data_IF_963984092229
#
_entry.id   IF_963984092229
#
_cell.length_a   1.000
_cell.length_b   1.000
_cell.length_c   1.000
_cell.angle_alpha   90.00
_cell.angle_beta   90.00
_cell.angle_gamma   90.00
#
_symmetry.space_group_name_H-M   'P 1'
#
loop_
_entity.id
_entity.type
_entity.pdbx_description
1 polymer ?
#
# COMPACT_ATOMS: atom_id res chain seq x y z
N UNK A 1 -7.85 -3.41 -13.68
CA UNK A 1 -8.10 -4.13 -12.51
C UNK A 1 -9.82 -4.50 -12.87
N UNK A 2 -10.87 -3.62 -13.24
CA UNK A 2 -12.63 -3.63 -13.01
C UNK A 2 -12.69 -5.25 -14.08
N UNK A 3 -12.37 -5.16 -15.47
CA UNK A 3 -12.09 -6.28 -15.97
C UNK A 3 -12.24 -7.58 -15.82
N UNK A 4 -10.70 -7.15 -14.98
CA UNK A 4 -10.28 -8.80 -14.73
C UNK A 4 -11.01 -9.42 -12.95
N UNK A 5 -10.78 -8.45 -12.17
CA UNK A 5 -11.36 -9.12 -11.05
C UNK A 5 -13.25 -9.38 -11.58
N UNK A 6 -13.89 -9.03 -12.28
CA UNK A 6 -15.59 -9.16 -12.90
C UNK A 6 -15.12 -10.29 -13.52
N UNK A 7 -14.55 -11.07 -14.58
CA UNK A 7 -13.74 -12.11 -15.08
C UNK A 7 -13.68 -13.10 -14.25
N UNK A 8 -12.76 -12.94 -13.49
CA UNK A 8 -12.64 -14.10 -12.09
C UNK A 8 -13.65 -14.18 -11.20
N UNK A 9 -14.36 -13.43 -11.34
CA UNK A 9 -15.50 -13.36 -9.59
C UNK A 9 -14.80 -12.90 -8.62
N UNK A 10 -13.78 -12.60 -8.25
CA UNK A 10 -13.48 -11.94 -6.96
C UNK A 10 -13.84 -10.84 -6.23
N UNK A 11 -14.28 -11.33 -4.77
CA UNK A 11 -15.06 -10.02 -4.42
C UNK A 11 -13.83 -8.68 -4.00
N UNK A 12 -14.24 -7.60 -4.09
CA UNK A 12 -13.27 -6.64 -3.55
C UNK A 12 -12.76 -6.85 -2.43
N UNK A 13 -13.49 -6.94 -1.62
CA UNK A 13 -13.08 -7.90 0.16
C UNK A 13 -10.96 -8.61 -0.01
N UNK A 14 -11.13 -9.29 -1.01
CA UNK A 14 -10.27 -9.89 -1.51
C UNK A 14 -9.43 -10.20 -2.47
N UNK A 15 -9.46 -8.87 -2.84
CA UNK A 15 -8.44 -7.98 -3.57
C UNK A 15 -7.50 -7.26 -2.26
N UNK A 16 -6.07 -7.06 -2.48
CA UNK A 16 -4.87 -7.00 -2.41
C UNK A 16 -4.05 -5.58 -3.00
N UNK A 17 -4.33 -4.59 -2.22
CA UNK A 17 -3.59 -3.27 -3.68
C UNK A 17 -2.27 -3.29 -2.01
N UNK A 18 -1.28 -3.36 -3.27
CA UNK A 18 0.38 -2.60 -2.94
C UNK A 18 0.87 -1.60 -3.12
N UNK A 19 0.35 -0.52 -2.49
CA UNK A 19 1.19 0.95 -2.69
C UNK A 19 1.73 1.85 -1.72
N UNK A 20 2.53 3.12 -2.21
CA UNK A 20 2.98 4.26 -1.74
C UNK A 20 2.22 4.53 -0.99
N UNK A 21 2.36 5.43 0.32
CA UNK A 21 2.19 6.18 1.44
C UNK A 21 2.39 7.17 1.66
N UNK A 22 2.53 8.45 1.68
CA UNK A 22 3.27 9.45 2.01
C UNK A 22 2.52 9.86 3.59
N UNK A 23 1.75 9.30 4.31
CA UNK A 23 1.76 9.51 5.75
C UNK A 23 1.94 8.57 6.43
N UNK A 24 2.99 7.58 5.99
CA UNK A 24 3.91 6.70 7.10
C UNK A 24 5.25 6.78 6.51
N UNK A 25 6.15 7.27 7.70
CA UNK A 25 7.69 6.91 7.54
C UNK A 25 8.48 6.08 6.48
N UNK A 26 9.34 6.70 5.71
CA UNK A 26 9.66 5.56 4.83
C UNK A 26 10.11 4.39 5.29
N UNK A 27 9.92 3.31 4.42
CA UNK A 27 9.94 1.64 4.96
C UNK A 27 8.68 1.25 5.75
N UNK A 28 7.97 2.08 6.55
CA UNK A 28 6.74 1.45 7.32
C UNK A 28 5.55 1.09 6.25
N UNK A 29 5.05 -0.34 7.36
CA UNK A 29 4.73 -1.25 6.35
C UNK A 29 3.00 -1.23 7.27
N UNK A 30 1.86 -0.69 6.70
CA UNK A 30 0.89 -1.04 7.54
C UNK A 30 -0.50 -1.74 6.52
N UNK A 31 -1.19 -2.71 6.84
CA UNK A 31 -2.20 -3.04 6.46
C UNK A 31 -3.50 -2.65 6.66
N UNK A 32 -4.73 -2.32 5.96
CA UNK A 32 -5.84 -2.16 6.47
C UNK A 32 -7.15 -2.28 4.56
N UNK A 33 -8.05 -2.31 5.40
CA UNK A 33 -8.81 -2.55 4.59
C UNK A 33 -9.94 -1.29 4.87
N UNK A 34 -10.41 -0.74 3.09
CA UNK A 34 -11.21 0.29 2.75
C UNK A 34 -10.30 1.75 3.14
N UNK A 35 -10.74 2.63 3.36
CA UNK A 35 -10.07 3.83 3.46
C UNK A 35 -10.47 5.17 2.56
N UNK A 36 -10.28 6.15 2.79
CA UNK A 36 -9.55 7.25 1.51
C UNK A 36 -8.45 6.87 0.51
N UNK A 37 -8.94 7.34 -0.51
CA UNK A 37 -7.83 7.24 -1.20
C UNK A 37 -6.50 8.40 -1.11
N UNK A 38 -6.47 9.99 -0.30
CA UNK A 38 -5.63 9.95 0.28
C UNK A 38 -4.83 11.01 -0.63
N UNK A 39 -5.55 11.35 -2.19
CA UNK A 39 -5.11 11.94 -3.42
C UNK A 39 -4.55 11.44 -4.27
N UNK A 40 -4.18 9.92 -3.97
CA UNK A 40 -3.69 9.00 -4.44
C UNK A 40 -4.30 8.53 -6.02
N UNK A 41 -3.79 8.74 -7.29
CA UNK A 41 -4.38 8.67 -8.57
C UNK A 41 -4.86 7.20 -9.05
N UNK A 42 -3.81 6.09 -8.35
CA UNK A 42 -3.73 4.89 -8.53
C UNK A 42 -4.75 4.55 -7.79
N UNK A 43 -5.08 4.56 -6.50
CA UNK A 43 -6.46 4.24 -5.41
C UNK A 43 -7.55 4.14 -5.61
N UNK A 44 -8.06 5.87 -6.75
CA UNK A 44 -8.56 6.59 -7.10
C UNK A 44 -9.38 6.24 -8.23
N UNK A 45 -8.28 5.10 -9.21
CA UNK A 45 -8.48 4.23 -10.42
C UNK A 45 -9.45 3.22 -10.05
N UNK A 46 -8.70 2.22 -8.89
CA UNK A 46 -9.21 0.98 -8.80
C UNK A 46 -10.42 1.53 -7.88
N UNK A 47 -10.71 1.98 -7.39
CA UNK A 47 -12.09 2.24 -6.80
C UNK A 47 -13.19 2.34 -7.47
N UNK A 48 -12.70 3.13 -8.43
CA UNK A 48 -13.98 3.24 -9.58
C UNK A 48 -13.86 2.03 -10.25
N UNK A 49 -12.97 1.38 -10.25
CA UNK A 49 -12.79 0.17 -11.29
C UNK A 49 -13.92 -1.00 -10.52
N UNK A 50 -13.43 -0.87 -9.30
CA UNK A 50 -14.23 -2.20 -8.18
C UNK A 50 -15.66 -1.36 -8.30
N UNK A 51 -16.27 -0.13 -8.02
CA UNK A 51 -17.29 0.16 -7.80
C UNK A 51 -17.31 0.57 -6.24
N UNK A 52 -16.60 0.31 -5.39
CA UNK A 52 -16.34 0.50 -3.92
C UNK A 52 -14.43 1.01 -4.01
N UNK A 53 -14.32 1.26 -2.18
CA UNK A 53 -13.28 1.46 -1.39
C UNK A 53 -12.89 -0.06 -0.64
N UNK A 54 -13.61 -0.89 -0.35
CA UNK A 54 -13.79 -2.00 0.17
C UNK A 54 -12.71 -3.19 -0.16
N UNK A 55 -11.65 -2.75 -0.49
CA UNK A 55 -10.25 -3.91 -0.96
C UNK A 55 -9.45 -3.60 0.43
N UNK A 56 -8.70 -5.10 0.11
CA UNK A 56 -7.30 -4.86 1.44
C UNK A 56 -6.50 -3.43 0.52
N UNK A 57 -5.31 -3.22 1.82
CA UNK A 57 -4.25 -3.06 1.76
C UNK A 57 -3.05 -3.00 1.81
N UNK A 58 -1.91 -3.10 1.29
CA UNK A 58 -0.67 -3.17 2.05
C UNK A 58 -0.11 -1.52 1.58
N UNK A 59 0.36 -0.88 2.78
CA UNK A 59 0.64 0.54 2.51
C UNK A 59 2.01 0.45 2.67
N UNK A 60 2.83 0.89 1.85
CA UNK A 60 4.35 1.11 2.09
C UNK A 60 4.60 2.57 2.40
N UNK A 61 5.17 2.94 3.34
CA UNK A 61 5.68 4.58 3.71
C UNK A 61 6.92 4.82 2.81
N UNK A 62 6.66 5.96 2.13
CA UNK A 62 7.89 6.63 1.24
C UNK A 62 8.35 8.23 2.18
N UNK A 63 7.00 8.29 3.13
CA UNK A 63 7.48 9.64 3.87
C UNK A 63 6.94 10.86 2.88
N UNK A 64 6.83 11.76 3.93
CA UNK A 64 6.24 13.41 3.42
C UNK A 64 7.60 13.83 2.17
N UNK A 65 6.94 14.66 1.32
CA UNK A 65 8.28 15.50 0.67
C UNK A 65 8.89 16.66 1.91
N UNK A 66 10.48 16.84 1.47
CA UNK A 66 10.68 17.83 2.68
C UNK A 66 10.46 19.49 1.80
N UNK A 67 9.95 20.13 2.97
CA UNK A 67 9.51 21.44 3.04
C UNK A 67 8.21 22.02 1.77
N UNK A 68 8.46 22.55 0.78
CA UNK A 68 7.23 22.92 0.11
C UNK A 68 7.12 22.37 -0.80
N UNK A 69 7.51 21.39 -1.32
CA UNK A 69 7.66 20.74 -2.33
C UNK A 69 6.39 19.90 -2.55
N UNK A 70 6.09 19.79 -4.16
CA UNK A 70 4.42 19.09 -4.51
C UNK A 70 4.66 17.39 -4.25
N UNK A 71 3.87 17.26 -3.58
CA UNK A 71 3.53 15.67 -3.20
C UNK A 71 3.28 14.60 -4.58
N UNK A 72 2.88 15.14 -5.95
CA UNK A 72 2.56 14.27 -7.20
C UNK A 72 3.98 14.49 -7.39
N UNK A 73 4.66 15.87 -7.52
CA UNK A 73 6.35 15.54 -7.62
C UNK A 73 7.55 14.55 -7.39
N UNK A 74 6.83 14.63 -6.21
CA UNK A 74 7.83 13.58 -4.98
C UNK A 74 7.85 12.31 -5.08
N UNK A 75 6.33 11.20 -5.43
CA UNK A 75 6.35 10.22 -6.01
C UNK A 75 6.70 9.68 -6.80
N UNK A 76 7.29 10.48 -8.43
CA UNK A 76 7.85 10.43 -9.28
C UNK A 76 9.56 10.54 -9.41
N UNK A 77 10.53 10.99 -7.87
CA UNK A 77 11.50 10.93 -8.02
C UNK A 77 11.89 9.40 -8.01
N UNK A 78 13.24 9.47 -7.88
CA UNK A 78 14.63 8.59 -7.54
C UNK A 78 14.67 8.43 -6.10
N UNK A 79 14.63 7.40 -5.25
CA UNK A 79 15.44 6.75 -4.53
C UNK A 79 16.41 7.58 -4.13
N UNK A 80 17.23 8.35 -2.98
CA UNK A 80 18.38 8.34 -2.91
C UNK A 80 18.93 7.20 -2.78
N UNK A 81 20.65 7.55 -2.52
CA UNK A 81 21.11 6.10 -2.45
C UNK A 81 21.20 5.18 -1.61
N UNK A 82 20.55 6.05 -0.55
CA UNK A 82 20.76 5.60 0.98
C UNK A 82 19.30 4.50 1.18
N UNK A 83 17.89 5.36 1.19
CA UNK A 83 16.85 4.90 0.53
C UNK A 83 16.76 4.00 -0.80
N UNK A 84 17.23 3.62 -1.87
CA UNK A 84 17.64 2.92 -2.55
C UNK A 84 18.32 1.78 -2.49
N UNK A 85 19.21 1.27 -1.17
CA UNK A 85 19.70 0.65 -0.53
C UNK A 85 18.59 -0.37 0.53
N UNK A 86 17.69 -0.16 0.84
CA UNK A 86 16.89 -0.09 1.73
C UNK A 86 15.49 -1.39 0.77
N UNK A 87 14.93 -0.06 -0.29
CA UNK A 87 14.13 -0.81 -0.97
C UNK A 87 14.25 -2.61 -1.40
N UNK A 88 14.74 -3.09 -1.32
CA UNK A 88 14.67 -4.54 -1.77
C UNK A 88 14.56 -5.15 -0.15
N UNK A 89 14.53 -5.14 0.95
CA UNK A 89 14.42 -5.01 2.53
C UNK A 89 13.14 -4.92 2.59
N UNK A 90 12.49 -3.16 2.46
CA UNK A 90 11.02 -3.14 2.02
C UNK A 90 10.26 -4.04 1.05
N UNK A 91 10.79 -4.48 0.04
CA UNK A 91 9.83 -5.23 -0.55
C UNK A 91 9.50 -6.57 0.08
N UNK A 92 10.67 -6.86 0.15
CA UNK A 92 10.65 -8.11 0.96
C UNK A 92 9.21 -8.44 2.17
N UNK A 93 9.78 -7.25 3.14
CA UNK A 93 8.68 -6.97 4.39
C UNK A 93 6.97 -6.98 3.73
N UNK A 94 7.09 -6.05 2.62
CA UNK A 94 5.58 -6.09 1.95
C UNK A 94 5.29 -7.14 1.14
N UNK A 95 5.66 -8.12 0.53
CA UNK A 95 5.62 -9.54 0.67
C UNK A 95 5.06 -10.12 1.57
N UNK A 96 5.72 -10.21 3.26
CA UNK A 96 5.74 -11.05 4.02
C UNK A 96 4.45 -10.05 4.41
N UNK A 97 4.60 -8.73 4.74
CA UNK A 97 2.74 -8.55 5.06
C UNK A 97 1.86 -8.71 4.18
N UNK A 98 1.53 -9.11 3.02
CA UNK A 98 0.57 -9.29 1.83
C UNK A 98 0.74 -10.84 2.34
N UNK A 99 1.90 -12.10 2.51
CA UNK A 99 1.43 -13.62 2.67
C UNK A 99 0.82 -13.27 4.70
N UNK A 100 0.99 -12.92 5.24
CA UNK A 100 0.40 -13.72 6.49
C UNK A 100 -1.06 -12.55 6.49
N UNK A 101 -1.40 -11.60 5.50
CA UNK A 101 -2.63 -10.77 5.60
C UNK A 101 -3.42 -11.75 4.76
N UNK A 102 -2.93 -12.54 4.05
CA UNK A 102 -3.95 -13.75 3.02
C UNK A 102 -4.10 -14.71 3.96
N UNK A 103 -3.35 -14.92 4.83
CA UNK A 103 -2.95 -16.79 5.63
C UNK A 103 -3.89 -16.74 7.00
N UNK A 104 -4.11 -15.43 7.58
CA UNK A 104 -4.54 -15.40 8.98
C UNK A 104 -5.14 -14.12 9.21
N UNK A 105 -5.46 -13.89 7.55
CA UNK A 105 -6.91 -12.66 7.48
C UNK A 105 -6.54 -11.24 8.50
N UNK A 106 -6.94 -10.21 8.16
CA UNK A 106 -6.66 -8.65 8.31
C UNK A 106 -6.21 -8.39 9.87
N UNK A 107 -6.96 -9.04 10.97
CA UNK A 107 -7.06 -8.17 12.20
C UNK A 107 -5.37 -9.49 13.03
N UNK A 108 -5.58 -9.93 12.46
CA UNK A 108 -3.82 -11.30 13.10
C UNK A 108 -2.78 -10.51 12.37
N UNK A 109 -3.09 -9.88 11.09
CA UNK A 109 -1.78 -9.56 10.23
C UNK A 109 -1.18 -8.40 10.75
N UNK A 110 -2.35 -7.43 10.91
CA UNK A 110 -2.16 -6.28 11.26
C UNK A 110 -1.51 -6.11 12.76
N UNK A 111 -1.81 -7.10 13.51
CA UNK A 111 -1.65 -6.81 14.83
C UNK A 111 0.08 -7.01 15.05
N UNK A 112 0.55 -8.10 14.32
CA UNK A 112 2.11 -8.59 13.73
C UNK A 112 2.77 -7.35 13.13
N UNK A 113 1.95 -7.29 11.80
CA UNK A 113 2.69 -6.14 11.01
C UNK A 113 3.23 -4.37 11.24
N UNK A 114 2.07 -4.53 11.86
CA UNK A 114 2.31 -2.76 13.18
C UNK A 114 2.86 -2.89 14.28
N UNK A 115 3.48 -4.24 14.13
CA UNK A 115 4.21 -4.14 15.31
C UNK A 115 6.05 -4.08 15.12
N UNK A 116 5.91 -4.03 13.90
CA UNK A 116 7.32 -4.09 12.56
C UNK A 116 7.90 -2.95 13.13
N UNK A 117 9.26 -2.54 14.00
CA UNK A 117 9.56 -1.58 14.02
C UNK A 117 10.24 -1.05 12.29
N UNK A 118 10.07 -0.10 11.28
CA UNK A 118 11.00 0.27 10.62
C UNK A 118 12.69 0.62 10.85
#
# INVERSE_FOLDING_TARGET
MGPLATFYSVAPADIVVIHDDLDLDFGRIRLKLGGGEGGHNGLRSVAAALGTKDFQRVRIGIGRPPGRKDPAAFVLENFTTAERAEVPTICEQAADATELLIEMGLETAQNRVHAWQG
#
